data_IF_189393602797
#
_entry.id   IF_189393602797
#
_cell.length_a   1.000
_cell.length_b   1.000
_cell.length_c   1.000
_cell.angle_alpha   90.00
_cell.angle_beta   90.00
_cell.angle_gamma   90.00
#
_symmetry.space_group_name_H-M   'P 1'
#
loop_
_entity.id
_entity.type
_entity.pdbx_description
1 polymer ?
#
# COMPACT_ATOMS: atom_id res chain seq x y z
N UNK A 1 -25.09 -12.82 -7.79
CA UNK A 1 -23.68 -12.26 -7.62
C UNK A 1 -23.19 -13.04 -7.24
N UNK A 2 -21.63 -13.59 -7.66
CA UNK A 2 -20.70 -14.28 -6.75
C UNK A 2 -19.10 -12.93 -5.97
N UNK A 3 -18.67 -13.98 -5.45
CA UNK A 3 -17.74 -13.03 -4.83
C UNK A 3 -17.01 -12.26 -5.94
N UNK A 4 -16.79 -12.87 -6.72
CA UNK A 4 -15.87 -12.10 -8.19
C UNK A 4 -16.28 -11.20 -8.36
N UNK A 5 -17.95 -11.42 -8.67
CA UNK A 5 -19.05 -10.40 -9.78
C UNK A 5 -18.71 -9.43 -8.77
N UNK A 6 -19.20 -9.26 -7.15
CA UNK A 6 -18.72 -8.34 -6.57
C UNK A 6 -18.07 -7.64 -6.01
N UNK A 7 -16.46 -8.43 -6.40
CA UNK A 7 -15.47 -7.53 -6.66
C UNK A 7 -14.87 -6.72 -7.61
N UNK A 8 -15.39 -7.41 -8.78
CA UNK A 8 -15.55 -6.97 -10.32
C UNK A 8 -15.92 -5.18 -10.53
N UNK A 9 -17.59 -5.40 -9.63
CA UNK A 9 -18.44 -4.21 -9.76
C UNK A 9 -17.48 -3.29 -8.89
N UNK A 10 -17.07 -3.47 -7.79
CA UNK A 10 -16.63 -3.09 -6.47
C UNK A 10 -15.45 -2.39 -7.48
N UNK A 11 -14.38 -2.71 -7.80
CA UNK A 11 -13.44 -2.43 -8.97
C UNK A 11 -13.43 -1.22 -9.69
N UNK A 12 -15.00 -1.04 -10.29
CA UNK A 12 -15.09 -0.43 -11.50
C UNK A 12 -15.63 1.12 -10.89
N UNK A 13 -16.74 0.52 -9.60
CA UNK A 13 -16.99 2.19 -9.22
C UNK A 13 -16.03 2.41 -8.00
N UNK A 14 -14.92 1.81 -7.55
CA UNK A 14 -14.03 2.73 -6.93
C UNK A 14 -13.07 3.68 -8.18
N UNK A 15 -12.60 2.94 -9.44
CA UNK A 15 -12.26 3.80 -10.31
C UNK A 15 -13.10 5.18 -10.56
N UNK A 16 -14.31 5.00 -10.13
CA UNK A 16 -14.92 6.87 -10.70
C UNK A 16 -14.60 7.40 -9.02
N UNK A 17 -13.77 7.29 -8.41
CA UNK A 17 -13.72 8.01 -7.17
C UNK A 17 -12.75 9.19 -7.78
N UNK A 18 -11.82 8.70 -9.40
CA UNK A 18 -11.34 9.78 -9.59
C UNK A 18 -11.80 11.07 -9.59
N UNK A 19 -11.37 11.92 -9.25
CA UNK A 19 -12.42 13.60 -9.00
C UNK A 19 -12.98 14.00 -8.03
N UNK A 20 -13.33 12.92 -7.27
CA UNK A 20 -13.98 13.34 -5.96
C UNK A 20 -13.22 13.93 -4.76
N UNK A 21 -14.05 15.40 -4.42
CA UNK A 21 -13.01 16.23 -3.23
C UNK A 21 -14.31 15.31 -1.63
N UNK A 22 -13.14 14.97 -0.94
CA UNK A 22 -13.53 14.49 0.46
C UNK A 22 -13.33 15.87 1.22
N UNK A 23 -14.80 16.56 1.49
CA UNK A 23 -15.09 17.64 2.44
C UNK A 23 -14.48 17.39 3.99
N UNK A 24 -13.67 17.09 4.23
CA UNK A 24 -12.68 16.71 5.72
C UNK A 24 -12.19 18.03 6.26
N UNK A 25 -11.71 18.80 5.32
CA UNK A 25 -10.65 19.95 5.96
C UNK A 25 -10.40 20.62 4.48
N UNK A 26 -10.16 22.02 4.62
CA UNK A 26 -10.08 22.52 3.41
C UNK A 26 -8.63 23.54 4.13
N UNK A 27 -7.54 23.41 3.57
CA UNK A 27 -6.15 23.94 3.57
C UNK A 27 -6.45 25.40 2.69
N UNK A 28 -6.33 26.45 4.05
CA UNK A 28 -6.55 27.88 3.04
C UNK A 28 -4.99 28.35 1.80
N UNK A 29 -5.60 29.07 0.94
CA UNK A 29 -4.78 29.27 -0.07
C UNK A 29 -3.80 30.71 0.79
N UNK A 30 -2.37 30.38 0.59
CA UNK A 30 -1.42 30.88 1.98
C UNK A 30 -1.27 31.97 1.04
N UNK A 31 -1.17 33.35 1.82
CA UNK A 31 -0.94 34.53 1.66
C UNK A 31 0.46 35.27 1.30
N UNK A 32 1.42 34.33 0.87
CA UNK A 32 2.42 35.30 0.62
C UNK A 32 3.20 33.74 -0.45
N UNK A 33 4.23 33.90 -0.79
CA UNK A 33 5.36 32.64 -1.00
C UNK A 33 5.65 31.90 -0.54
N UNK A 34 6.59 32.28 1.13
CA UNK A 34 7.42 32.12 1.69
C UNK A 34 6.47 31.36 2.44
N UNK A 35 5.11 31.33 2.83
CA UNK A 35 3.80 30.36 3.15
C UNK A 35 3.45 29.05 2.33
N UNK A 36 3.37 29.55 1.46
CA UNK A 36 3.26 28.24 0.51
C UNK A 36 4.65 27.46 0.49
N UNK A 37 5.86 27.85 0.63
CA UNK A 37 6.35 27.14 0.46
C UNK A 37 6.80 26.23 1.83
N UNK A 38 6.79 26.98 2.83
CA UNK A 38 6.72 26.20 3.93
C UNK A 38 5.67 25.40 3.63
N UNK A 39 4.16 25.79 4.19
CA UNK A 39 3.36 24.77 3.14
C UNK A 39 3.51 23.27 2.78
N UNK A 40 4.02 23.61 1.20
CA UNK A 40 4.55 22.23 0.69
C UNK A 40 5.21 21.39 0.92
N UNK A 41 5.81 21.76 2.24
CA UNK A 41 7.17 20.77 3.19
C UNK A 41 6.22 20.14 3.95
N UNK A 42 5.28 20.44 4.58
CA UNK A 42 4.02 20.00 6.20
C UNK A 42 2.87 19.66 5.46
N UNK A 43 2.04 19.43 4.17
CA UNK A 43 1.02 19.38 3.78
C UNK A 43 0.72 17.50 3.56
N UNK A 44 2.16 16.79 3.92
CA UNK A 44 1.61 15.84 3.59
C UNK A 44 1.30 15.04 4.86
N UNK A 45 1.68 15.70 6.02
CA UNK A 45 1.19 15.84 7.50
C UNK A 45 -0.21 15.85 7.42
N UNK A 46 -1.15 15.93 6.41
CA UNK A 46 -2.54 15.71 6.49
C UNK A 46 -3.26 14.17 6.39
N UNK A 47 -2.08 13.27 5.51
CA UNK A 47 -2.37 12.17 5.46
C UNK A 47 -2.77 10.95 5.89
N UNK A 48 -2.33 11.05 7.46
CA UNK A 48 -3.39 10.07 8.77
C UNK A 48 -4.71 10.42 8.81
N UNK A 49 -5.03 11.77 8.70
CA UNK A 49 -6.69 12.15 8.48
C UNK A 49 -7.29 12.34 7.44
N UNK A 50 -6.45 12.31 5.95
CA UNK A 50 -7.48 12.44 4.91
C UNK A 50 -7.34 10.73 4.80
N UNK A 51 -6.57 9.89 4.85
CA UNK A 51 -6.45 8.42 4.87
C UNK A 51 -7.41 7.79 5.47
N UNK A 52 -7.78 8.07 6.73
CA UNK A 52 -8.73 7.52 7.57
C UNK A 52 -10.49 7.87 6.90
N UNK A 53 -10.56 9.19 6.23
CA UNK A 53 -11.58 9.16 6.12
C UNK A 53 -11.90 8.85 4.77
N UNK A 54 -10.95 8.66 3.62
CA UNK A 54 -10.82 8.15 2.43
C UNK A 54 -11.46 6.74 2.57
N UNK A 55 -10.68 5.97 3.62
CA UNK A 55 -11.74 4.79 4.28
C UNK A 55 -12.90 4.59 4.20
N UNK A 56 -13.51 5.97 5.08
CA UNK A 56 -14.94 5.92 5.86
C UNK A 56 -15.42 5.84 4.06
N UNK A 57 -14.99 7.48 3.02
CA UNK A 57 -15.63 7.64 1.67
C UNK A 57 -16.05 6.07 1.16
N UNK A 58 -14.91 5.28 0.75
CA UNK A 58 -14.40 4.23 0.31
C UNK A 58 -15.90 3.32 0.09
N UNK A 59 -16.32 2.72 1.82
CA UNK A 59 -17.56 2.27 2.16
C UNK A 59 -18.69 2.91 1.45
N UNK A 60 -19.14 4.05 1.97
CA UNK A 60 -20.44 4.78 1.68
C UNK A 60 -20.11 4.33 0.03
N UNK A 61 -19.53 5.12 -1.01
CA UNK A 61 -19.45 5.20 -1.69
C UNK A 61 -19.72 3.82 -2.87
N UNK A 62 -19.09 2.33 -2.38
CA UNK A 62 -19.41 1.09 -2.76
C UNK A 62 -20.51 0.88 -2.30
N UNK A 63 -21.61 1.54 -1.28
CA UNK A 63 -22.73 1.22 -1.07
C UNK A 63 -23.70 1.84 -2.06
N UNK A 64 -23.50 3.13 -2.53
CA UNK A 64 -23.82 3.53 -3.72
C UNK A 64 -24.37 3.02 -4.73
N UNK A 65 -23.58 1.33 -5.25
CA UNK A 65 -23.75 0.48 -6.08
C UNK A 65 -24.98 0.00 -6.07
N UNK A 66 -25.63 -0.36 -6.70
CA UNK A 66 -26.92 -1.32 -6.46
C UNK A 66 -26.22 -2.99 -6.65
N UNK A 67 -26.38 -3.40 -4.94
CA UNK A 67 -26.21 -4.85 -5.23
C UNK A 67 -27.04 -5.80 -4.84
N UNK A 68 -28.57 -5.11 -5.36
CA UNK A 68 -29.74 -5.95 -4.92
C UNK A 68 -29.87 -6.57 -3.73
N UNK A 69 -30.20 -7.64 -3.08
CA UNK A 69 -30.76 -8.07 -1.84
C UNK A 69 -29.77 -9.06 -1.36
N UNK A 70 -28.31 -8.78 -2.31
CA UNK A 70 -27.42 -10.12 -1.54
C UNK A 70 -26.03 -9.53 -0.67
N UNK A 71 -26.62 -8.55 -0.31
CA UNK A 71 -25.58 -7.79 0.75
C UNK A 71 -25.51 -6.34 0.63
N UNK A 72 -24.42 -5.65 1.75
CA UNK A 72 -23.86 -4.42 1.97
C UNK A 72 -22.33 -4.19 2.23
N UNK A 73 -21.86 -3.23 2.01
CA UNK A 73 -20.48 -3.01 2.10
C UNK A 73 -20.46 -2.25 3.82
N UNK A 74 -19.41 -2.93 4.61
CA UNK A 74 -19.33 -2.58 6.17
C UNK A 74 -17.93 -2.27 5.70
N UNK A 75 -17.46 -1.10 6.98
CA UNK A 75 -16.26 -0.68 7.68
C UNK A 75 -16.15 -1.89 8.55
N UNK A 76 -14.20 -2.24 8.91
CA UNK A 76 -14.56 -3.17 9.55
C UNK A 76 -12.88 -2.73 10.35
N UNK A 77 -13.42 -2.13 11.49
CA UNK A 77 -12.54 -1.13 12.50
C UNK A 77 -12.27 -1.96 14.35
N UNK A 78 -11.43 -2.57 14.83
CA UNK A 78 -10.50 -3.07 14.39
C UNK A 78 -10.78 -4.25 13.30
N UNK A 79 -10.16 -3.97 12.00
CA UNK A 79 -9.94 -5.79 11.45
C UNK A 79 -9.36 -5.49 10.17
N UNK A 80 -9.48 -6.47 9.47
CA UNK A 80 -8.97 -6.78 7.81
C UNK A 80 -9.76 -7.69 6.86
N UNK A 81 -9.97 -7.05 6.02
CA UNK A 81 -9.58 -5.56 5.26
C UNK A 81 -10.57 -4.54 5.77
N UNK A 82 -9.77 -3.35 5.22
CA UNK A 82 -10.79 -2.04 5.60
C UNK A 82 -12.38 -1.72 5.29
N UNK A 83 -12.47 -2.84 4.66
CA UNK A 83 -13.99 -3.09 3.94
C UNK A 83 -14.39 -4.26 3.58
N UNK A 84 -15.55 -4.82 3.91
CA UNK A 84 -15.70 -6.00 3.90
C UNK A 84 -17.13 -6.52 3.48
N UNK A 85 -17.72 -7.16 2.29
CA UNK A 85 -19.29 -7.00 1.57
C UNK A 85 -19.92 -8.23 2.61
N UNK A 86 -20.93 -7.57 3.69
CA UNK A 86 -21.53 -8.69 4.08
C UNK A 86 -22.86 -8.95 3.97
N UNK A 87 -22.72 -10.24 3.46
CA UNK A 87 -23.76 -11.19 3.05
C UNK A 87 -23.76 -12.47 2.62
N UNK A 88 -24.65 -13.09 2.11
CA UNK A 88 -24.56 -14.49 1.88
C UNK A 88 -23.65 -15.16 0.70
N UNK A 89 -22.23 -14.39 0.83
CA UNK A 89 -21.56 -14.78 -0.15
C UNK A 89 -20.43 -15.48 0.40
N UNK A 90 -19.66 -16.48 0.01
CA UNK A 90 -18.11 -17.25 0.47
C UNK A 90 -17.32 -17.05 -0.55
N UNK A 91 -16.20 -17.10 -0.24
CA UNK A 91 -15.74 -16.00 0.97
C UNK A 91 -16.32 -14.91 0.36
N UNK A 92 -16.17 -14.14 1.73
CA UNK A 92 -16.47 -12.81 1.92
C UNK A 92 -15.76 -11.87 1.06
N UNK A 93 -16.35 -11.02 0.10
CA UNK A 93 -15.35 -10.06 -0.62
C UNK A 93 -14.88 -8.70 0.65
N UNK A 94 -13.35 -8.25 0.12
CA UNK A 94 -13.04 -7.56 0.86
C UNK A 94 -11.93 -6.46 -0.22
N UNK A 95 -11.98 -5.07 0.30
CA UNK A 95 -11.32 -3.83 -0.26
C UNK A 95 -10.31 -3.29 1.30
N UNK A 96 -8.99 -3.78 0.85
CA UNK A 96 -8.07 -3.09 1.53
C UNK A 96 -7.67 -1.82 1.04
N UNK A 97 -7.55 -0.80 1.69
CA UNK A 97 -7.47 0.93 1.57
C UNK A 97 -6.14 0.87 1.88
N UNK A 98 -5.74 1.57 0.91
CA UNK A 98 -4.45 2.18 0.99
C UNK A 98 -4.13 4.41 0.31
N UNK A 99 -4.03 4.70 0.89
CA UNK A 99 -3.71 6.29 0.37
C UNK A 99 -2.28 6.55 0.01
N UNK A 100 -2.18 7.25 -0.95
CA UNK A 100 -0.72 8.00 -1.44
C UNK A 100 -0.81 9.55 -1.49
N UNK A 101 -0.15 10.01 -0.88
CA UNK A 101 0.41 11.74 -1.40
C UNK A 101 1.22 11.99 -2.63
N UNK A 102 1.16 12.19 -3.64
CA UNK A 102 2.19 11.96 -4.77
C UNK A 102 3.34 12.61 -4.35
N UNK A 103 3.27 14.18 -3.50
CA UNK A 103 4.43 14.72 -3.68
C UNK A 103 5.67 14.37 -1.87
N UNK A 104 5.09 13.34 -1.54
CA UNK A 104 5.83 12.43 -0.93
C UNK A 104 6.89 11.88 -1.56
N UNK A 105 8.07 11.52 -0.60
CA UNK A 105 9.23 11.07 -1.10
C UNK A 105 8.76 9.68 -1.63
N UNK A 106 8.29 8.51 -1.29
CA UNK A 106 7.87 7.64 -1.36
C UNK A 106 6.46 7.18 -0.71
N UNK A 107 5.31 5.90 -1.36
CA UNK A 107 4.61 5.37 -0.88
C UNK A 107 4.83 4.58 0.61
N UNK A 108 4.58 5.50 1.58
CA UNK A 108 4.89 4.65 2.95
C UNK A 108 3.97 3.40 2.93
N UNK A 109 2.86 3.40 2.87
CA UNK A 109 2.12 2.41 2.88
C UNK A 109 2.20 1.08 2.83
N UNK A 110 2.16 0.14 3.88
CA UNK A 110 2.98 -1.04 4.08
C UNK A 110 1.56 -2.17 3.87
N UNK A 111 1.87 -3.16 3.07
CA UNK A 111 1.09 -4.44 2.75
C UNK A 111 1.62 -5.86 3.20
N UNK A 112 1.79 -6.58 4.60
CA UNK A 112 2.20 -7.55 5.16
C UNK A 112 1.69 -8.44 5.72
N UNK A 113 0.62 -8.38 5.16
CA UNK A 113 -0.28 -9.87 5.12
C UNK A 113 0.02 -10.79 4.17
N UNK A 114 -0.02 -12.06 5.08
CA UNK A 114 0.48 -13.48 4.48
C UNK A 114 -0.11 -13.50 2.95
N UNK A 115 0.59 -14.25 1.70
CA UNK A 115 -0.17 -14.72 0.85
C UNK A 115 -1.30 -15.86 0.87
N UNK A 116 -0.72 -16.50 1.97
CA UNK A 116 -1.70 -17.58 2.58
C UNK A 116 -3.29 -17.25 2.46
N UNK A 117 -3.22 -15.78 3.37
CA UNK A 117 -4.63 -15.27 3.38
C UNK A 117 -5.43 -14.48 2.11
N UNK A 118 -4.68 -14.84 0.84
CA UNK A 118 -5.04 -14.25 0.08
C UNK A 118 -5.63 -15.58 -1.67
N UNK A 119 -5.97 -16.83 -1.12
CA UNK A 119 -5.85 -18.23 -2.05
C UNK A 119 -7.12 -18.30 -2.74
N UNK A 120 -8.15 -17.42 -2.63
CA UNK A 120 -9.42 -17.31 -2.99
C UNK A 120 -9.09 -16.07 -3.60
N UNK A 121 -8.29 -14.74 -3.82
CA UNK A 121 -8.20 -13.71 -4.45
C UNK A 121 -10.03 -12.95 -3.69
N UNK A 122 -9.78 -13.27 -2.77
CA UNK A 122 -11.72 -12.87 -2.08
C UNK A 122 -11.42 -11.14 -1.25
N UNK A 123 -10.34 -10.50 -1.41
CA UNK A 123 -9.46 -9.67 -1.20
C UNK A 123 -9.21 -8.99 -2.36
N UNK A 124 -8.92 -7.36 -2.59
CA UNK A 124 -8.83 -6.15 -3.63
C UNK A 124 -8.26 -5.66 -2.83
N UNK A 125 -6.96 -4.79 -3.37
CA UNK A 125 -6.45 -3.50 -2.66
C UNK A 125 -6.52 -2.58 -3.60
N UNK A 126 -6.86 -1.40 -2.69
CA UNK A 126 -7.21 0.01 -3.73
C UNK A 126 -6.22 1.11 -2.98
N UNK A 127 -5.34 1.24 -3.74
CA UNK A 127 -4.56 2.79 -3.57
C UNK A 127 -5.12 3.66 -3.94
N UNK A 128 -5.05 4.71 -3.54
CA UNK A 128 -6.04 5.97 -3.69
C UNK A 128 -4.93 7.47 -3.41
N UNK A 129 -4.25 7.96 -4.68
CA UNK A 129 -3.66 8.67 -4.76
C UNK A 129 -4.41 10.14 -4.89
N UNK A 130 -4.11 11.16 -3.56
CA UNK A 130 -4.81 12.20 -3.22
C UNK A 130 -3.61 13.74 -3.33
N UNK A 131 -4.37 14.84 -3.54
CA UNK A 131 -3.98 15.94 -3.34
C UNK A 131 -4.93 17.04 -3.12
N UNK A 132 -4.36 18.40 -2.68
CA UNK A 132 -5.39 19.48 -2.10
C UNK A 132 -5.54 19.97 -3.86
N UNK A 133 -6.85 20.51 -3.85
CA UNK A 133 -7.84 20.68 -5.52
C UNK A 133 -6.11 21.69 -5.95
N UNK A 134 -5.61 22.50 -5.74
CA UNK A 134 -4.92 23.30 -6.14
C UNK A 134 -3.22 22.84 -5.39
N UNK A 135 -3.27 21.78 -5.76
CA UNK A 135 -1.70 21.19 -5.58
C UNK A 135 -1.34 21.10 -4.05
N UNK A 136 -1.03 21.98 -3.35
CA UNK A 136 -0.82 22.56 -1.59
C UNK A 136 -1.85 22.73 -0.74
N UNK A 137 -2.85 23.36 -1.05
CA UNK A 137 -3.74 24.10 -0.96
C UNK A 137 -5.41 23.38 -1.65
N UNK A 138 -6.50 24.09 -0.63
CA UNK A 138 -8.01 23.23 -1.40
C UNK A 138 -8.20 22.37 -0.40
N UNK A 139 -9.32 21.66 -0.32
CA UNK A 139 -10.13 20.52 -0.26
C UNK A 139 -9.26 18.88 -0.54
N UNK A 140 -8.89 18.00 -0.18
CA UNK A 140 -8.47 16.80 -0.66
C UNK A 140 -9.12 16.51 -1.48
N UNK A 141 -8.89 15.83 -2.49
CA UNK A 141 -9.07 15.23 -4.17
C UNK A 141 -8.46 14.22 -4.21
N UNK A 142 -9.58 13.15 -4.57
CA UNK A 142 -8.76 11.98 -5.06
C UNK A 142 -8.45 12.54 -6.42
N UNK A 143 -7.26 12.17 -7.12
CA UNK A 143 -6.49 12.33 -8.33
C UNK A 143 -6.58 10.79 -9.41
N UNK A 144 -6.36 9.97 -8.56
CA UNK A 144 -6.29 8.86 -9.49
C UNK A 144 -6.85 7.39 -8.53
N UNK A 145 -7.25 6.15 -8.93
CA UNK A 145 -7.37 4.87 -7.87
C UNK A 145 -6.94 4.24 -8.41
N UNK A 146 -5.89 2.52 -8.37
CA UNK A 146 -6.20 1.84 -8.77
C UNK A 146 -5.85 0.92 -8.08
N UNK A 147 -6.46 -0.55 -8.34
CA UNK A 147 -7.24 -1.26 -7.76
C UNK A 147 -6.63 -2.68 -8.45
N UNK A 148 -6.01 -4.10 -7.60
CA UNK A 148 -5.77 -5.20 -7.85
C UNK A 148 -6.04 -6.33 -6.80
N UNK A 149 -5.55 -7.41 -6.78
CA UNK A 149 -5.76 -8.40 -6.09
C UNK A 149 -4.70 -8.53 -4.72
N UNK A 150 -4.93 -8.55 -3.07
CA UNK A 150 -4.65 -8.54 -2.58
C UNK A 150 -3.37 -9.92 -2.93
N UNK A 151 -3.40 -11.04 -3.20
CA UNK A 151 -2.52 -11.84 -3.84
C UNK A 151 -1.35 -11.64 -4.76
N UNK A 152 -1.54 -10.63 -5.72
CA UNK A 152 -0.52 -10.13 -6.41
C UNK A 152 0.65 -9.39 -5.49
N UNK A 153 0.07 -8.33 -5.30
CA UNK A 153 0.44 -7.77 -4.28
C UNK A 153 1.31 -8.67 -3.12
N UNK A 154 0.77 -9.34 -1.95
CA UNK A 154 1.70 -9.98 -1.25
C UNK A 154 2.69 -10.64 -1.94
N UNK A 155 2.30 -11.43 -3.41
CA UNK A 155 3.55 -12.11 -4.26
C UNK A 155 4.30 -11.24 -4.85
N UNK A 156 4.32 -10.07 -5.12
CA UNK A 156 5.61 -9.14 -5.84
C UNK A 156 6.42 -8.57 -4.35
N UNK A 157 5.49 -8.12 -3.19
CA UNK A 157 6.51 -8.24 -1.89
C UNK A 157 7.17 -9.63 -1.28
N UNK A 158 6.85 -10.36 -1.62
CA UNK A 158 7.24 -11.70 -1.40
C UNK A 158 8.50 -12.30 -2.13
N UNK A 159 8.34 -11.52 -3.44
CA UNK A 159 9.25 -12.32 -4.63
C UNK A 159 10.78 -11.10 -4.50
N UNK A 160 10.63 -9.83 -4.21
CA UNK A 160 10.85 -8.63 -3.87
C UNK A 160 11.76 -8.71 -2.87
N UNK A 161 11.59 -9.31 -1.96
CA UNK A 161 12.39 -9.20 -0.60
C UNK A 161 12.91 -10.65 -0.13
N UNK A 162 12.73 -11.64 -0.73
CA UNK A 162 13.02 -13.16 -0.19
C UNK A 162 14.52 -13.15 -0.96
N UNK A 163 15.50 -13.27 -0.43
CA UNK A 163 17.02 -13.75 -0.40
C UNK A 163 18.12 -14.44 0.43
N UNK A 164 17.40 -15.89 0.70
CA UNK A 164 18.08 -15.76 1.52
C UNK A 164 19.48 -16.49 1.05
N UNK A 165 20.61 -16.09 1.90
CA UNK A 165 20.82 -15.69 2.71
C UNK A 165 20.62 -14.24 3.64
N UNK A 166 20.93 -13.48 2.56
CA UNK A 166 21.03 -12.36 2.76
C UNK A 166 19.41 -11.57 3.61
N UNK A 167 18.40 -11.94 2.96
CA UNK A 167 16.66 -11.51 2.87
C UNK A 167 16.25 -12.85 3.47
N UNK A 168 15.42 -12.91 4.89
CA UNK A 168 14.21 -14.29 4.90
C UNK A 168 12.88 -13.37 5.24
N UNK A 169 12.05 -14.11 4.96
CA UNK A 169 10.90 -13.55 4.74
C UNK A 169 10.02 -14.62 6.12
N UNK A 170 9.63 -14.32 6.81
CA UNK A 170 8.58 -15.13 7.66
C UNK A 170 6.92 -15.18 7.80
N UNK A 171 6.35 -16.40 7.53
CA UNK A 171 4.84 -16.45 7.84
C UNK A 171 4.67 -16.12 8.73
N UNK A 172 3.34 -15.73 9.63
CA UNK A 172 2.93 -15.42 11.05
C UNK A 172 2.73 -17.02 11.51
N UNK A 173 2.96 -16.69 12.88
CA UNK A 173 2.65 -18.06 13.15
C UNK A 173 1.10 -18.24 13.11
N UNK A 174 0.97 -19.64 13.15
CA UNK A 174 -0.73 -20.40 13.49
C UNK A 174 -1.48 -19.57 14.83
N UNK A 175 -2.04 -18.67 14.61
CA UNK A 175 -2.76 -18.18 15.70
C UNK A 175 -4.33 -18.07 16.17
N UNK A 176 -4.45 -18.84 14.97
CA UNK A 176 -6.53 -19.16 15.15
C UNK A 176 -6.92 -19.80 16.34
N UNK A 177 -6.29 -19.90 16.94
CA UNK A 177 -7.03 -20.03 18.74
C UNK A 177 -7.03 -19.25 19.66
N UNK A 178 -6.45 -17.83 19.35
CA UNK A 178 -6.70 -16.77 19.65
C UNK A 178 -7.64 -16.11 19.70
N UNK A 179 -7.98 -15.50 20.51
CA UNK A 179 -8.70 -14.03 20.49
C UNK A 179 -8.92 -13.05 18.81
N UNK A 180 -9.94 -12.61 18.42
CA UNK A 180 -9.67 -12.20 17.01
C UNK A 180 -8.57 -11.37 17.16
N UNK A 181 -8.61 -10.30 18.14
CA UNK A 181 -7.34 -9.21 18.27
C UNK A 181 -5.76 -9.73 18.49
N UNK A 182 -5.82 -10.70 18.59
CA UNK A 182 -4.19 -11.34 18.92
C UNK A 182 -4.16 -12.19 17.97
N UNK A 183 -4.52 -12.41 16.46
CA UNK A 183 -4.60 -13.15 15.23
C UNK A 183 -3.71 -12.69 14.58
N UNK A 184 -2.66 -13.45 14.26
CA UNK A 184 -1.70 -12.80 13.33
C UNK A 184 -1.48 -13.39 11.55
N UNK A 185 -1.97 -12.26 10.59
CA UNK A 185 -2.01 -12.44 9.39
C UNK A 185 -0.62 -11.98 8.94
N UNK A 186 0.33 -11.25 9.39
CA UNK A 186 1.40 -10.39 9.39
C UNK A 186 2.37 -11.02 8.63
N UNK A 187 3.24 -11.17 8.17
CA UNK A 187 4.54 -11.72 7.43
C UNK A 187 5.60 -10.46 7.93
N UNK A 188 6.79 -11.10 7.99
CA UNK A 188 7.85 -10.46 8.73
C UNK A 188 9.24 -10.45 7.58
N UNK A 189 9.92 -8.94 7.72
CA UNK A 189 11.56 -9.43 6.79
C UNK A 189 12.19 -9.38 7.59
N UNK A 190 13.51 -10.16 7.68
CA UNK A 190 14.70 -10.52 8.41
C UNK A 190 15.90 -10.25 7.63
N UNK A 191 16.66 -8.76 8.05
CA UNK A 191 18.02 -9.05 7.28
C UNK A 191 19.24 -9.46 8.01
N UNK A 192 20.21 -9.85 6.45
CA UNK A 192 21.15 -10.73 7.67
C UNK A 192 22.65 -9.66 8.54
N UNK A 193 22.95 -10.11 9.12
CA UNK A 193 23.90 -9.00 9.75
C UNK A 193 25.14 -9.71 10.62
N UNK A 194 25.58 -10.62 9.92
CA UNK A 194 26.64 -11.13 10.37
C UNK A 194 27.69 -10.88 9.39
N UNK A 195 28.81 -11.51 9.57
CA UNK A 195 30.45 -10.94 8.94
C UNK A 195 30.48 -12.03 7.34
N UNK A 196 31.21 -11.71 7.08
CA UNK A 196 31.66 -12.23 5.34
C UNK A 196 31.62 -13.93 5.69
N UNK A 197 32.35 -14.33 6.60
CA UNK A 197 32.69 -15.50 6.98
C UNK A 197 31.25 -16.70 6.85
N UNK A 198 30.49 -15.51 7.96
CA UNK A 198 29.18 -16.32 8.36
C UNK A 198 28.15 -16.02 7.01
N UNK A 199 28.48 -14.88 5.83
CA UNK A 199 27.63 -15.25 5.44
C UNK A 199 27.76 -16.27 4.48
N UNK A 200 29.22 -16.85 3.49
CA UNK A 200 29.45 -17.48 2.73
C UNK A 200 29.37 -18.93 3.74
N UNK A 201 29.29 -18.86 4.79
CA UNK A 201 28.77 -20.64 5.54
C UNK A 201 26.91 -20.59 5.30
N UNK A 202 26.28 -19.62 5.39
CA UNK A 202 25.26 -19.59 5.32
C UNK A 202 24.78 -19.63 3.67
N UNK A 203 25.30 -19.17 3.05
CA UNK A 203 25.28 -19.59 1.18
C UNK A 203 25.33 -21.16 0.90
N UNK A 204 26.42 -21.62 1.85
CA UNK A 204 26.34 -23.27 1.44
C UNK A 204 25.42 -24.28 2.25
N UNK A 205 24.62 -23.54 3.29
CA UNK A 205 23.43 -24.09 3.53
C UNK A 205 22.17 -23.87 2.39
N UNK A 206 22.26 -22.62 2.02
CA UNK A 206 21.16 -22.47 1.40
C UNK A 206 21.57 -23.13 0.13
N UNK A 207 22.78 -22.94 -0.60
CA UNK A 207 23.06 -23.94 -1.65
C UNK A 207 22.59 -25.50 -1.82
N UNK A 208 22.47 -26.23 -0.36
CA UNK A 208 22.30 -27.40 -0.55
C UNK A 208 20.22 -27.48 -0.12
N UNK A 209 19.78 -26.36 -0.30
CA UNK A 209 18.43 -26.92 -0.56
C UNK A 209 18.15 -27.30 -2.27
N UNK A 210 18.61 -27.00 -3.16
CA UNK A 210 18.78 -27.38 -4.27
C UNK A 210 18.54 -26.52 -5.27
N UNK A 211 18.70 -26.69 -6.26
CA UNK A 211 17.97 -25.66 -7.35
C UNK A 211 16.74 -24.58 -6.99
N UNK A 212 15.93 -25.01 -7.08
CA UNK A 212 14.77 -24.24 -6.49
C UNK A 212 14.81 -23.76 -4.88
N UNK A 213 15.72 -23.87 -4.19
CA UNK A 213 15.83 -23.81 -2.96
C UNK A 213 15.43 -22.29 -2.38
N UNK A 214 15.88 -21.36 -3.00
CA UNK A 214 15.76 -20.34 -3.06
C UNK A 214 14.21 -19.73 -3.24
N UNK A 215 13.44 -20.22 -3.92
CA UNK A 215 12.41 -19.73 -4.38
C UNK A 215 10.93 -19.73 -3.53
N UNK A 216 11.09 -18.56 -2.70
CA UNK A 216 10.17 -18.19 -1.67
C UNK A 216 8.74 -19.18 -1.98
N UNK A 217 8.57 -19.68 -0.90
CA UNK A 217 7.18 -21.33 -0.07
C UNK A 217 6.83 -20.38 1.22
N UNK A 218 5.47 -19.99 0.95
CA UNK A 218 4.92 -19.94 2.47
C UNK A 218 4.90 -21.34 3.01
N UNK A 219 5.17 -22.41 2.76
CA UNK A 219 4.84 -23.77 3.37
C UNK A 219 5.93 -23.95 4.54
N UNK A 220 5.21 -24.88 5.43
CA UNK A 220 5.79 -25.07 7.03
C UNK A 220 7.44 -25.61 6.84
N UNK A 221 7.25 -26.50 6.02
CA UNK A 221 8.63 -27.09 5.67
C UNK A 221 9.87 -26.19 5.30
N UNK A 222 9.05 -25.07 4.00
CA UNK A 222 10.27 -23.58 3.49
C UNK A 222 10.41 -23.30 4.92
N UNK A 223 9.44 -23.01 5.57
CA UNK A 223 9.64 -21.50 6.50
C UNK A 223 10.26 -22.34 8.11
N UNK A 224 10.71 -23.77 8.16
CA UNK A 224 11.07 -24.84 8.75
C UNK A 224 12.95 -24.75 8.33
N UNK A 225 13.20 -24.76 7.27
CA UNK A 225 14.85 -23.99 6.31
C UNK A 225 15.09 -22.68 6.77
N UNK A 226 14.18 -21.65 6.81
CA UNK A 226 14.19 -20.38 7.03
C UNK A 226 14.52 -20.29 8.87
N UNK A 227 14.05 -21.09 9.82
CA UNK A 227 14.04 -21.07 10.64
C UNK A 227 15.55 -21.49 11.28
N UNK A 228 16.17 -22.36 10.54
CA UNK A 228 17.91 -23.43 10.64
C UNK A 228 18.53 -22.15 10.45
N UNK A 229 18.28 -21.14 9.51
CA UNK A 229 18.64 -19.94 9.21
C UNK A 229 19.20 -18.74 10.32
N UNK A 230 17.99 -18.06 10.76
CA UNK A 230 17.91 -17.29 11.83
C UNK A 230 18.45 -18.00 13.15
N UNK A 231 18.33 -19.07 13.44
CA UNK A 231 18.47 -19.72 14.68
C UNK A 231 20.35 -19.54 14.66
N UNK A 232 20.71 -20.13 13.54
CA UNK A 232 22.17 -20.36 13.37
C UNK A 232 22.87 -18.73 13.50
N UNK A 233 22.71 -17.93 12.06
CA UNK A 233 23.03 -16.63 12.14
C UNK A 233 22.59 -15.49 12.84
N UNK A 234 22.73 -14.66 12.96
CA UNK A 234 22.43 -12.42 13.10
C UNK A 234 21.32 -12.83 11.94
N UNK A 235 20.69 -12.54 12.47
CA UNK A 235 19.25 -11.47 11.50
C UNK A 235 18.83 -10.51 12.58
N UNK A 236 18.26 -9.23 11.99
CA UNK A 236 17.71 -8.18 12.11
C UNK A 236 16.14 -7.83 11.08
N UNK A 237 15.43 -7.78 12.35
CA UNK A 237 13.95 -7.54 11.65
C UNK A 237 14.07 -6.15 11.08
N UNK A 238 13.29 -6.24 9.97
CA UNK A 238 13.48 -5.01 9.10
C UNK A 238 12.31 -4.31 9.32
N UNK A 239 12.36 -3.15 9.92
CA UNK A 239 11.00 -2.28 10.15
C UNK A 239 10.65 -1.63 8.94
N UNK A 240 11.13 -1.45 7.72
CA UNK A 240 11.12 -0.73 6.68
C UNK A 240 10.58 -1.97 5.31
N UNK A 241 10.39 -3.13 5.72
CA UNK A 241 9.47 -4.31 5.73
C UNK A 241 8.38 -3.65 4.64
N UNK A 242 7.87 -4.19 3.06
CA UNK A 242 6.38 -4.00 2.75
C UNK A 242 5.85 -3.13 2.31
N UNK A 243 6.76 -1.79 2.28
CA UNK A 243 6.23 -0.70 1.72
C UNK A 243 6.13 -0.69 0.29
N UNK A 244 4.95 -0.39 0.30
CA UNK A 244 4.04 -0.60 -1.08
C UNK A 244 5.09 -0.15 -2.39
N UNK A 245 5.72 1.23 -2.13
CA UNK A 245 6.60 1.74 -3.01
C UNK A 245 7.80 0.92 -3.42
N UNK A 246 8.33 -0.20 -3.08
CA UNK A 246 9.63 -0.76 -3.02
C UNK A 246 9.60 -2.56 -3.64
N UNK A 247 8.10 -2.99 -3.64
CA UNK A 247 8.16 -4.35 -4.12
C UNK A 247 8.06 -4.69 -5.18
N UNK A 248 8.30 -3.43 -6.43
CA UNK A 248 8.42 -3.60 -7.50
C UNK A 248 6.98 -4.43 -8.64
N UNK A 249 5.73 -4.16 -7.89
CA UNK A 249 4.52 -4.70 -7.99
C UNK A 249 4.44 -3.64 -9.82
N UNK A 250 4.48 -4.41 -10.80
CA UNK A 250 4.11 -3.51 -12.20
C UNK A 250 3.24 -2.92 -11.99
N UNK A 251 2.05 -3.30 -11.70
CA UNK A 251 0.79 -2.68 -11.57
C UNK A 251 0.73 -1.16 -10.55
N UNK A 252 1.52 -1.71 -9.77
CA UNK A 252 1.77 0.31 -8.86
C UNK A 252 2.62 0.89 -9.73
N UNK A 253 4.01 0.00 -10.22
CA UNK A 253 5.08 0.95 -10.78
C UNK A 253 4.47 1.92 -12.24
N UNK A 254 3.29 1.01 -12.78
CA UNK A 254 2.54 2.31 -14.16
C UNK A 254 1.60 3.08 -13.32
N UNK A 255 0.71 2.72 -12.25
CA UNK A 255 0.14 3.24 -11.61
C UNK A 255 0.47 4.80 -11.26
N UNK A 256 2.23 4.59 -10.01
CA UNK A 256 2.61 5.37 -9.81
C UNK A 256 3.29 6.46 -11.04
N UNK A 257 3.53 6.07 -12.04
CA UNK A 257 4.19 6.85 -13.31
C UNK A 257 2.85 7.93 -13.90
N UNK A 258 2.16 7.04 -14.27
CA UNK A 258 1.04 7.37 -14.99
C UNK A 258 -0.13 8.80 -13.94
N UNK A 259 0.10 8.79 -12.39
CA UNK A 259 -0.28 9.74 -11.53
C UNK A 259 0.82 10.55 -11.34
N UNK A 260 2.20 10.44 -11.75
CA UNK A 260 3.41 11.41 -11.86
C UNK A 260 3.40 11.74 -12.68
N UNK A 261 3.01 11.53 -14.24
CA UNK A 261 2.83 12.01 -15.23
C UNK A 261 1.98 12.83 -15.77
N UNK A 262 0.39 12.90 -14.29
CA UNK A 262 -0.47 13.86 -14.85
C UNK A 262 -0.38 15.06 -14.77
N UNK A 263 -0.91 15.85 -16.19
CA UNK A 263 -0.96 17.22 -15.62
C UNK A 263 -2.17 17.95 -15.19
N UNK A 264 -1.65 18.88 -14.17
CA UNK A 264 -2.43 19.52 -13.13
C UNK A 264 -1.78 20.78 -12.62
N UNK A 265 -2.71 21.66 -13.11
CA UNK A 265 -2.73 23.08 -13.07
C UNK A 265 -1.21 23.42 -14.36
N UNK A 266 -1.51 23.12 -15.62
CA UNK A 266 -0.57 23.66 -16.71
C UNK A 266 0.99 22.56 -16.31
N UNK A 267 1.13 21.65 -15.55
CA UNK A 267 2.48 21.02 -14.99
C UNK A 267 1.91 19.65 -14.38
N UNK A 268 3.09 18.32 -14.90
CA UNK A 268 3.02 17.45 -14.59
C UNK A 268 3.52 17.08 -12.96
N UNK A 269 2.44 16.11 -12.16
CA UNK A 269 3.01 16.12 -10.61
C UNK A 269 4.64 15.89 -10.33
N UNK A 270 5.02 15.02 -11.12
CA UNK A 270 6.30 15.13 -11.74
C UNK A 270 7.09 16.14 -11.26
N UNK A 271 6.75 17.42 -12.04
CA UNK A 271 7.37 18.54 -12.40
C UNK A 271 6.99 19.27 -11.17
N UNK A 272 6.10 19.48 -10.58
CA UNK A 272 5.41 19.74 -9.28
C UNK A 272 6.24 19.33 -7.99
N UNK A 273 6.54 17.71 -8.02
CA UNK A 273 7.51 17.08 -6.90
C UNK A 273 8.71 17.79 -6.54
N UNK A 274 9.45 18.40 -7.99
CA UNK A 274 10.72 18.88 -8.16
C UNK A 274 10.77 20.30 -7.76
N UNK A 275 9.87 21.08 -8.20
CA UNK A 275 9.53 22.33 -7.91
C UNK A 275 9.03 22.68 -6.58
N UNK A 276 8.35 21.85 -5.34
CA UNK A 276 8.57 21.68 -4.43
C UNK A 276 9.73 21.45 -3.22
N UNK A 277 10.52 21.22 -3.86
CA UNK A 277 11.72 20.33 -3.23
C UNK A 277 12.90 21.46 -3.12
N UNK A 278 12.33 22.34 -4.61
CA UNK A 278 13.64 23.35 -4.89
C UNK A 278 13.62 24.47 -4.08
N UNK A 279 14.91 24.93 -3.73
CA UNK A 279 15.05 26.26 -3.13
C UNK A 279 15.18 27.40 -3.28
N UNK A 280 15.56 27.25 -5.20
CA UNK A 280 15.86 28.68 -6.31
C UNK A 280 14.97 29.19 -6.37
N UNK A 281 14.97 30.51 -6.80
CA UNK A 281 14.03 31.49 -7.26
C UNK A 281 13.03 31.05 -8.75
N UNK A 282 13.04 29.79 -9.33
CA UNK A 282 12.07 29.46 -10.57
C UNK A 282 10.92 28.70 -10.25
N UNK A 283 11.09 28.36 -9.10
CA UNK A 283 9.24 27.53 -8.30
C UNK A 283 8.70 29.22 -8.06
N UNK A 284 9.26 30.25 -8.03
CA UNK A 284 7.87 31.36 -7.94
C UNK A 284 7.37 31.98 -8.92
N UNK A 285 7.83 31.40 -10.35
CA UNK A 285 6.70 31.92 -11.05
C UNK A 285 5.62 31.03 -11.14
N UNK A 286 5.75 29.84 -10.67
CA UNK A 286 4.86 28.89 -11.10
C UNK A 286 3.83 28.19 -9.74
N UNK A 287 4.55 28.99 -8.61
CA UNK A 287 3.50 29.33 -7.74
C UNK A 287 3.30 30.01 -7.27
N UNK A 288 3.32 31.29 -8.31
CA UNK A 288 2.43 32.55 -8.71
C UNK A 288 0.82 32.10 -9.61
N UNK A 289 1.46 31.01 -10.27
CA UNK A 289 0.10 30.62 -11.28
C UNK A 289 -1.04 29.93 -10.48
N UNK A 290 -0.65 29.44 -9.09
CA UNK A 290 -1.80 29.01 -8.18
C UNK A 290 -2.13 30.04 -7.49
N UNK A 291 -1.06 31.32 -7.27
CA UNK A 291 -1.81 32.91 -6.43
C UNK A 291 -2.87 33.21 -7.43
#
# INVERSE_FOLDING_TARGET
>A
MNYQDILTKASKGLKNLKGNVIDVVEVKKPPTLDYARHLAKIVSKLSPLVGNMIEYHVCVELNKLDWGEVGSWKRQDPGFPDTVFEGNINPAPGIEIKTWFPLATEITARFKDSINHFKQNQTYVALLAWLPEFIIYGKPKIIDVWVDTAWSLAKARDAHYHRPPDYLIFEPENTSERAANLQQSNTNGYKFQGDAKAFQEAEKIVAAWGKEGKRYSPSRSYQKKLRQLRGKYPYRLDTNYAKIDRIGHQGVENFKTHVLDSVIHQHSLREWSKLIKDEEWKTMDWIKNLM
#
